data_IF_310752793104
#
_entry.id   IF_310752793104
#
_cell.length_a   1.000
_cell.length_b   1.000
_cell.length_c   1.000
_cell.angle_alpha   90.00
_cell.angle_beta   90.00
_cell.angle_gamma   90.00
#
_symmetry.space_group_name_H-M   'P 1'
#
loop_
_entity.id
_entity.type
_entity.pdbx_description
1 polymer ?
#
# COMPACT_ATOMS: atom_id res chain seq x y z
N UNK A 1 -7.18 4.33 -4.97
CA UNK A 1 -6.30 3.89 -3.87
C UNK A 1 -6.07 5.06 -2.40
N UNK A 2 -6.39 6.18 -2.77
CA UNK A 2 -6.02 6.97 -1.89
C UNK A 2 -7.32 6.97 -0.63
N UNK A 3 -8.44 7.09 -1.95
CA UNK A 3 -9.56 7.44 -0.20
C UNK A 3 -9.37 6.11 -0.11
N UNK A 4 -9.47 4.78 -0.67
CA UNK A 4 -9.63 3.21 0.28
C UNK A 4 -8.58 3.19 1.49
N UNK A 5 -7.93 3.76 1.16
CA UNK A 5 -6.52 3.86 2.34
C UNK A 5 -6.81 4.80 3.18
N UNK A 6 -7.95 5.93 2.80
CA UNK A 6 -7.54 7.17 4.01
C UNK A 6 -8.82 6.38 4.37
N UNK A 7 -10.08 5.88 3.59
CA UNK A 7 -11.18 5.39 4.33
C UNK A 7 -10.57 4.50 5.83
N UNK A 8 -9.89 3.66 5.70
CA UNK A 8 -9.66 2.51 6.73
C UNK A 8 -8.77 3.09 7.68
N UNK A 9 -8.48 4.25 7.55
CA UNK A 9 -7.20 5.22 9.12
C UNK A 9 -8.54 6.03 9.84
N UNK A 10 -8.24 5.84 11.16
CA UNK A 10 -8.91 6.71 12.14
C UNK A 10 -8.70 8.07 12.09
N UNK A 11 -8.75 8.94 10.95
CA UNK A 11 -8.37 10.18 10.95
C UNK A 11 -9.61 11.03 9.64
N UNK A 12 -9.76 12.14 10.07
CA UNK A 12 -10.41 12.86 8.86
C UNK A 12 -10.21 13.82 8.37
N UNK A 13 -10.97 14.79 7.91
CA UNK A 13 -10.61 16.23 7.27
C UNK A 13 -9.22 16.10 6.10
N UNK A 14 -8.75 16.76 6.33
CA UNK A 14 -7.46 17.20 5.08
C UNK A 14 -6.49 17.24 5.64
N UNK A 15 -6.11 16.93 7.13
CA UNK A 15 -5.24 17.79 7.97
C UNK A 15 -3.92 16.23 7.51
N UNK A 16 -4.07 15.39 7.34
CA UNK A 16 -2.84 14.00 7.48
C UNK A 16 -3.00 13.71 6.12
N UNK A 17 -3.47 14.17 4.63
CA UNK A 17 -3.06 13.84 3.27
C UNK A 17 -1.89 13.32 2.54
N UNK A 18 -1.38 14.97 3.23
CA UNK A 18 0.36 14.98 2.88
C UNK A 18 0.91 13.62 2.84
N UNK A 19 0.58 13.29 4.57
CA UNK A 19 1.33 12.38 5.58
C UNK A 19 0.86 10.84 4.56
N UNK A 20 -0.89 10.84 4.17
CA UNK A 20 -1.19 9.43 4.06
C UNK A 20 -0.03 9.39 2.32
N UNK A 21 -0.63 10.05 1.97
CA UNK A 21 0.11 9.74 0.34
C UNK A 21 1.84 9.67 0.24
N UNK A 22 2.53 10.23 1.41
CA UNK A 22 3.97 9.96 1.50
C UNK A 22 3.82 8.49 2.08
N UNK A 23 3.11 8.02 2.69
CA UNK A 23 3.15 6.77 3.65
C UNK A 23 2.48 5.82 2.27
N UNK A 24 1.57 5.89 1.59
CA UNK A 24 1.48 4.77 0.58
C UNK A 24 2.62 4.55 -0.25
N UNK A 25 3.28 6.03 -0.88
CA UNK A 25 4.30 5.33 -1.65
C UNK A 25 6.04 4.63 -0.48
N UNK A 26 5.69 4.84 0.87
CA UNK A 26 7.16 4.24 1.49
C UNK A 26 6.54 2.74 2.16
N UNK A 27 5.20 2.09 2.15
CA UNK A 27 4.56 1.12 2.16
C UNK A 27 5.22 0.11 0.78
N UNK A 28 4.65 0.91 -0.75
CA UNK A 28 4.79 0.59 -1.78
C UNK A 28 6.44 0.14 -2.30
N UNK A 29 7.03 1.10 -1.84
CA UNK A 29 8.45 0.59 -1.81
C UNK A 29 8.95 -0.22 -0.59
N UNK A 30 8.39 -0.34 0.69
CA UNK A 30 8.55 -1.73 1.33
C UNK A 30 8.11 -2.87 0.81
N UNK A 31 6.89 -2.98 0.11
CA UNK A 31 6.74 -4.55 -0.77
C UNK A 31 7.59 -4.86 -1.80
N UNK A 32 8.07 -4.18 -2.35
CA UNK A 32 8.29 -3.95 -3.83
C UNK A 32 9.56 -4.32 -3.30
N UNK A 33 10.58 -3.43 -2.43
CA UNK A 33 11.86 -3.70 -2.14
C UNK A 33 12.17 -4.60 -1.06
N UNK A 34 11.82 -4.94 -0.21
CA UNK A 34 12.00 -5.85 1.35
C UNK A 34 11.04 -7.10 1.15
N UNK A 35 9.87 -7.64 0.07
CA UNK A 35 8.88 -8.34 0.53
C UNK A 35 9.14 -8.87 -1.12
N UNK A 36 9.62 -8.50 -2.01
CA UNK A 36 9.96 -8.65 -3.37
C UNK A 36 8.80 -8.84 -4.13
N UNK A 37 7.56 -8.04 -3.56
CA UNK A 37 6.17 -7.98 -3.96
C UNK A 37 6.12 -7.39 -5.18
N UNK A 38 5.53 -7.88 -6.58
CA UNK A 38 5.60 -6.94 -7.86
C UNK A 38 3.67 -6.89 -7.50
N UNK A 39 4.20 -5.09 -7.72
CA UNK A 39 2.45 -4.79 -7.51
C UNK A 39 1.54 -4.96 -9.24
N UNK A 40 0.03 -5.12 -8.97
CA UNK A 40 -0.44 -5.43 -10.42
C UNK A 40 -0.95 -4.21 -10.79
N UNK A 41 -0.12 -3.05 -10.88
CA UNK A 41 -0.20 -1.68 -11.34
C UNK A 41 0.68 -0.95 -10.24
N UNK A 42 -0.10 0.34 -10.72
CA UNK A 42 1.07 1.76 -10.78
C UNK A 42 0.22 2.63 -9.57
N UNK A 43 1.33 2.76 -8.74
CA UNK A 43 0.70 3.99 -7.75
C UNK A 43 1.29 5.16 -7.82
N UNK A 44 0.43 6.43 -8.18
CA UNK A 44 0.40 7.64 -8.38
C UNK A 44 -0.17 8.38 -8.15
N UNK A 45 -0.12 9.06 -6.57
CA UNK A 45 -1.11 9.93 -6.07
C UNK A 45 0.15 11.41 -5.73
N UNK A 46 -0.65 12.24 -6.18
CA UNK A 46 0.07 13.86 -5.97
C UNK A 46 -1.51 14.44 -5.41
N UNK A 47 -0.78 15.89 -4.64
CA UNK A 47 -1.10 16.90 -4.37
C UNK A 47 -1.19 18.26 -5.09
N UNK A 48 -2.33 18.91 -5.71
CA UNK A 48 -2.00 20.25 -6.15
C UNK A 48 -2.31 21.41 -5.46
N UNK A 49 -2.09 22.05 -5.30
CA UNK A 49 -2.59 23.71 -4.74
C UNK A 49 -3.15 24.96 -5.76
N UNK A 50 -4.15 24.77 -5.52
CA UNK A 50 -5.03 26.07 -6.38
C UNK A 50 -4.80 27.92 -5.94
N UNK A 51 -4.75 28.87 -6.73
CA UNK A 51 -4.88 30.19 -6.45
C UNK A 51 -5.12 30.20 -4.96
N UNK A 52 -5.90 30.11 -4.54
CA UNK A 52 -6.94 30.25 -3.01
C UNK A 52 -6.35 29.24 -2.02
N UNK A 53 -5.09 28.23 -2.48
CA UNK A 53 -4.54 27.56 -1.26
C UNK A 53 -5.26 26.39 -0.92
N UNK A 54 -6.28 25.73 -1.75
CA UNK A 54 -7.20 24.62 -1.54
C UNK A 54 -6.19 23.47 -2.22
N UNK A 55 -5.87 22.72 -1.79
CA UNK A 55 -5.31 21.02 -1.75
C UNK A 55 -6.25 20.49 -2.73
N UNK A 56 -5.69 19.95 -3.44
CA UNK A 56 -6.50 18.55 -4.07
C UNK A 56 -5.90 17.48 -4.42
N UNK A 57 -6.17 16.27 -4.36
CA UNK A 57 -5.35 14.83 -4.30
C UNK A 57 -5.78 14.05 -5.68
N UNK A 58 -5.00 14.18 -6.42
CA UNK A 58 -4.98 13.80 -7.62
C UNK A 58 -4.39 12.13 -7.87
N UNK A 59 -4.77 11.14 -7.98
CA UNK A 59 -5.29 9.89 -7.75
C UNK A 59 -5.43 9.37 -9.03
N UNK A 60 -4.41 8.53 -9.68
CA UNK A 60 -4.02 8.03 -11.34
C UNK A 60 -3.55 6.49 -10.90
N UNK A 61 -3.58 6.07 -9.52
CA UNK A 61 -3.33 4.67 -9.42
C UNK A 61 -4.17 3.56 -10.06
N UNK A 62 -3.54 2.70 -10.45
CA UNK A 62 -4.12 1.65 -11.20
C UNK A 62 -4.33 0.54 -10.33
N UNK A 63 -3.72 0.32 -9.24
CA UNK A 63 -4.03 -0.90 -8.24
C UNK A 63 -5.25 -0.64 -7.79
N UNK A 64 -6.08 -1.95 -7.82
CA UNK A 64 -7.53 -2.35 -7.54
C UNK A 64 -7.28 -3.48 -6.61
N UNK A 65 -6.14 -3.87 -6.58
CA UNK A 65 -6.20 -5.61 -5.40
C UNK A 65 -6.33 -4.87 -4.01
N UNK A 66 -7.67 -5.73 -3.30
CA UNK A 66 -7.90 -5.39 -1.78
C UNK A 66 -6.76 -5.79 -1.02
N UNK A 67 -5.92 -6.73 -1.34
CA UNK A 67 -4.95 -6.94 -0.25
C UNK A 67 -4.12 -6.16 -0.25
N UNK A 68 -3.32 -5.86 -1.54
CA UNK A 68 -2.60 -4.78 -1.66
C UNK A 68 -2.78 -3.80 -0.38
N UNK A 69 -4.20 -2.98 -0.67
CA UNK A 69 -5.05 -1.81 -0.50
C UNK A 69 -4.77 -1.65 1.05
N UNK A 70 -5.38 -3.01 1.58
CA UNK A 70 -5.47 -3.47 3.12
C UNK A 70 -4.20 -3.62 3.75
N UNK A 71 -3.29 -3.99 2.83
CA UNK A 71 -1.50 -4.18 3.61
C UNK A 71 -1.17 -2.60 3.85
N UNK A 72 -1.61 -1.65 2.38
CA UNK A 72 -0.55 -0.69 2.38
C UNK A 72 -1.30 -0.17 3.68
N UNK A 73 -2.70 0.45 3.86
CA UNK A 73 -3.50 1.32 4.64
C UNK A 73 -2.94 0.41 6.10
N UNK A 74 -3.02 -0.53 6.62
CA UNK A 74 -2.41 -1.66 7.67
C UNK A 74 -0.95 -0.05 8.03
N UNK A 75 -0.32 -0.18 6.68
CA UNK A 75 0.97 0.33 7.35
C UNK A 75 1.03 2.00 7.88
N UNK A 76 -0.17 2.63 6.45
CA UNK A 76 -0.29 4.02 6.95
C UNK A 76 -0.83 4.10 8.26
N UNK A 77 -1.82 3.49 8.96
CA UNK A 77 -2.55 3.34 10.14
C UNK A 77 -1.27 3.13 11.58
N UNK A 78 -0.03 2.38 10.94
CA UNK A 78 0.74 2.04 12.24
C UNK A 78 1.64 3.81 12.20
N UNK A 79 2.22 4.15 11.07
CA UNK A 79 2.67 5.62 10.37
C UNK A 79 2.31 6.60 11.22
N UNK A 80 0.85 6.49 11.19
CA UNK A 80 0.20 7.81 11.28
C UNK A 80 -0.51 7.97 12.42
N UNK A 81 -0.30 9.05 12.82
CA UNK A 81 -1.85 9.84 14.42
C UNK A 81 -1.15 9.00 15.42
N UNK A 82 0.10 7.97 16.12
CA UNK A 82 0.52 7.63 16.56
C UNK A 82 -0.17 6.65 17.21
N UNK A 83 -0.45 5.72 16.95
CA UNK A 83 -1.76 4.91 17.73
C UNK A 83 -1.15 4.32 18.60
N UNK A 84 -1.89 4.01 19.86
CA UNK A 84 -1.64 2.83 20.66
C UNK A 84 -1.42 2.03 20.31
N UNK A 85 -1.97 1.02 19.51
CA UNK A 85 -2.02 -0.27 19.30
C UNK A 85 -0.79 -0.70 18.14
N UNK A 86 0.27 0.31 18.13
CA UNK A 86 1.45 0.15 17.17
C UNK A 86 2.02 -1.53 17.34
N UNK A 87 2.08 -2.11 18.02
CA UNK A 87 2.62 -3.26 17.74
C UNK A 87 1.82 -4.58 17.67
N UNK A 88 0.54 -4.55 17.78
CA UNK A 88 -0.36 -5.26 17.30
C UNK A 88 -0.73 -4.62 15.20
N UNK A 89 -0.49 -3.55 15.16
CA UNK A 89 -0.22 -2.87 13.89
C UNK A 89 0.65 -3.52 13.16
N UNK A 90 1.69 -3.20 13.90
CA UNK A 90 3.17 -4.33 12.86
C UNK A 90 3.06 -5.56 12.73
N UNK A 91 2.59 -5.84 13.53
CA UNK A 91 2.58 -8.04 13.58
C UNK A 91 1.47 -7.78 12.34
N UNK A 92 0.54 -7.15 12.70
CA UNK A 92 -0.76 -7.24 10.82
C UNK A 92 -0.12 -6.87 9.77
N UNK A 93 0.76 -6.42 9.85
CA UNK A 93 1.47 -5.53 8.38
C UNK A 93 2.05 -6.86 8.48
N UNK A 94 2.68 -7.23 9.00
CA UNK A 94 4.18 -8.62 8.28
C UNK A 94 3.26 -9.46 8.18
N UNK A 95 1.85 -9.90 9.02
CA UNK A 95 1.39 -11.22 8.56
C UNK A 95 0.99 -10.64 7.18
N UNK A 96 -0.01 -9.76 6.70
CA UNK A 96 -0.28 -9.68 5.44
C UNK A 96 0.66 -9.99 4.55
N UNK A 97 2.09 -8.47 4.89
CA UNK A 97 3.40 -8.83 3.80
C UNK A 97 3.23 -10.51 3.31
N UNK A 98 3.67 -11.11 4.76
CA UNK A 98 4.05 -12.76 4.53
C UNK A 98 2.83 -13.37 3.01
N UNK A 99 1.64 -13.32 3.50
CA UNK A 99 0.29 -13.90 2.55
C UNK A 99 0.85 -12.95 1.02
N UNK A 100 1.06 -11.91 0.95
CA UNK A 100 1.42 -11.48 -0.68
C UNK A 100 2.47 -12.20 -0.82
N UNK A 101 3.69 -12.08 0.17
CA UNK A 101 4.99 -13.02 -0.55
C UNK A 101 4.81 -14.73 -0.88
N UNK A 102 3.34 -15.28 -0.69
CA UNK A 102 3.59 -16.83 -0.21
C UNK A 102 2.74 -16.77 -1.54
N UNK A 103 2.10 -15.88 -2.17
CA UNK A 103 0.94 -15.82 -3.59
C UNK A 103 1.87 -15.61 -4.47
N UNK A 104 1.64 -16.76 -5.46
CA UNK A 104 2.40 -16.07 -6.93
C UNK A 104 1.78 -15.13 -8.14
N UNK A 105 1.20 -14.73 -7.53
CA UNK A 105 0.09 -13.36 -7.85
C UNK A 105 0.57 -12.46 -8.00
N UNK A 106 1.67 -12.64 -6.56
CA UNK A 106 2.12 -10.83 -6.31
C UNK A 106 3.77 -11.12 -6.43
N UNK A 107 4.17 -11.89 -6.65
CA UNK A 107 6.09 -12.39 -6.64
C UNK A 107 6.40 -12.21 -7.83
N UNK A 108 7.33 -11.37 -8.38
CA UNK A 108 8.67 -11.36 -9.25
C UNK A 108 9.09 -12.66 -9.75
N UNK A 109 9.30 -13.43 -8.47
CA UNK A 109 10.10 -14.66 -8.72
C UNK A 109 8.78 -15.49 -9.26
N UNK A 110 7.92 -15.25 -8.89
CA UNK A 110 7.26 -16.72 -9.48
C UNK A 110 6.44 -16.22 -10.74
N UNK A 111 6.71 -15.17 -11.54
CA UNK A 111 6.27 -14.59 -12.17
C UNK A 111 7.22 -16.05 -14.08
N UNK A 112 7.98 -16.57 -13.22
CA UNK A 112 8.53 -17.43 -14.39
C UNK A 112 7.68 -18.94 -14.49
N UNK A 113 7.51 -18.39 -13.81
CA UNK A 113 7.18 -19.71 -14.05
C UNK A 113 7.18 -20.27 -14.32
N UNK A 114 7.06 -19.89 -14.27
CA UNK A 114 6.78 -20.67 -14.26
C UNK A 114 6.49 -21.48 -13.94
N UNK A 115 6.34 -21.72 -14.34
CA UNK A 115 6.50 -22.08 -13.83
C UNK A 115 6.49 -23.21 -13.89
N UNK A 116 5.78 -22.58 -14.38
CA UNK A 116 6.27 -23.88 -13.58
C UNK A 116 6.04 -24.21 -14.00
N UNK A 117 6.13 -24.01 -14.37
CA UNK A 117 6.04 -25.09 -13.70
C UNK A 117 6.21 -25.64 -13.68
N UNK A 118 6.19 -25.29 -13.52
CA UNK A 118 6.72 -26.67 -13.08
C UNK A 118 6.21 -26.98 -13.06
N UNK A 119 6.17 -26.98 -13.26
CA UNK A 119 5.10 -28.43 -13.17
C UNK A 119 5.13 -28.75 -13.21
N UNK A 120 5.53 -28.22 -13.36
CA UNK A 120 5.79 -29.21 -13.80
C UNK A 120 5.85 -30.88 -13.11
N UNK A 121 6.33 -29.95 -12.57
CA UNK A 121 6.46 -31.13 -12.15
C UNK A 121 6.37 -31.28 -12.45
#
# INVERSE_FOLDING_TARGET
MFAEVKDMLPVSGDDYDAQIITQIKAAALDLTTSAEIKLPGVIAISRTQNQQGVWTVNDQSTVTDELIIVTIATWCNMMIGNPPNVDFLKKAYESLKGQLRLSKKYTTYGGSDDNENDDKL
#
